data_IF_297003787622
#
_entry.id   IF_297003787622
#
_cell.length_a   1.000
_cell.length_b   1.000
_cell.length_c   1.000
_cell.angle_alpha   90.00
_cell.angle_beta   90.00
_cell.angle_gamma   90.00
#
_symmetry.space_group_name_H-M   'P 1'
#
loop_
_entity.id
_entity.type
_entity.pdbx_description
1 polymer ?
#
# COMPACT_ATOMS: atom_id res chain seq x y z
N UNK A 1 -8.38 9.70 -4.18
CA UNK A 1 -7.28 8.85 -4.62
C UNK A 1 -8.08 7.41 -5.82
N UNK A 2 -7.29 6.82 -6.53
CA UNK A 2 -8.36 5.73 -7.07
C UNK A 2 -7.36 4.62 -7.36
N UNK A 3 -7.70 3.55 -7.19
CA UNK A 3 -7.22 2.62 -6.48
C UNK A 3 -8.29 1.18 -8.15
N UNK A 4 -7.31 0.54 -8.96
CA UNK A 4 -7.62 0.02 -9.81
C UNK A 4 -7.22 -1.70 -10.10
N UNK A 5 -7.32 -2.53 -9.16
CA UNK A 5 -6.92 -3.94 -9.29
C UNK A 5 -6.74 -4.55 -10.53
N UNK A 6 -5.68 -5.22 -10.58
CA UNK A 6 -5.18 -5.88 -12.28
C UNK A 6 -4.94 -7.38 -11.41
N UNK A 7 -4.75 -8.26 -12.73
CA UNK A 7 -3.56 -9.36 -12.53
C UNK A 7 -2.59 -9.24 -11.93
N UNK A 8 -1.64 -8.34 -11.58
CA UNK A 8 -0.59 -8.45 -11.73
C UNK A 8 -0.24 -7.60 -10.12
N UNK A 9 -1.17 -6.71 -10.03
CA UNK A 9 -1.48 -6.29 -8.61
C UNK A 9 -2.47 -4.74 -8.95
N UNK A 10 -1.88 -3.82 -9.14
CA UNK A 10 -2.90 -2.60 -9.31
C UNK A 10 -2.46 -1.55 -9.53
N UNK A 11 -3.31 -0.65 -10.19
CA UNK A 11 -2.86 1.06 -10.54
C UNK A 11 -3.23 2.01 -9.47
N UNK A 12 -2.55 2.45 -9.11
CA UNK A 12 -3.20 3.88 -8.63
C UNK A 12 -2.78 5.20 -9.01
N UNK A 13 -3.79 6.07 -8.67
CA UNK A 13 -3.97 7.06 -9.66
C UNK A 13 -4.37 8.15 -8.56
N UNK A 14 -3.14 9.40 -8.32
CA UNK A 14 -3.82 10.44 -7.53
C UNK A 14 -4.84 11.76 -8.50
N UNK A 15 -5.61 11.93 -8.43
CA UNK A 15 -6.06 13.05 -8.78
C UNK A 15 -5.85 14.37 -8.76
N UNK A 16 -5.42 14.88 -7.80
CA UNK A 16 -4.72 16.06 -7.28
C UNK A 16 -3.37 16.50 -7.91
N UNK A 17 -2.43 15.34 -7.89
CA UNK A 17 -0.66 15.28 -8.47
C UNK A 17 -0.91 14.73 -9.81
N UNK A 18 -2.01 14.43 -10.21
CA UNK A 18 -2.04 13.66 -11.54
C UNK A 18 -1.05 12.20 -11.34
N UNK A 19 -0.40 12.19 -10.80
CA UNK A 19 0.43 10.89 -10.37
C UNK A 19 -0.29 9.26 -10.98
N UNK A 20 0.48 8.55 -11.90
CA UNK A 20 -0.10 6.75 -11.71
C UNK A 20 1.42 6.11 -11.06
N UNK A 21 0.85 4.85 -10.31
CA UNK A 21 2.12 3.94 -9.92
C UNK A 21 1.43 2.50 -9.92
N UNK A 22 2.00 1.81 -10.04
CA UNK A 22 2.09 0.82 -10.29
C UNK A 22 2.10 -0.37 -9.19
N UNK A 23 1.65 -1.14 -9.03
CA UNK A 23 1.43 -2.44 -7.73
C UNK A 23 1.92 -3.74 -8.77
N UNK A 24 3.16 -3.79 -8.72
CA UNK A 24 3.36 -5.47 -9.57
C UNK A 24 3.60 -6.37 -8.67
N UNK A 25 2.70 -6.52 -7.33
CA UNK A 25 2.72 -7.72 -6.49
C UNK A 25 1.40 -7.06 -5.49
N UNK A 26 0.48 -8.41 -6.07
CA UNK A 26 -0.83 -9.01 -5.21
C UNK A 26 -0.81 -8.95 -3.82
N UNK A 27 0.22 -9.47 -3.44
CA UNK A 27 0.47 -9.20 -1.74
C UNK A 27 0.60 -7.66 -1.76
N UNK A 28 1.20 -6.93 -1.99
CA UNK A 28 1.26 -5.57 -1.94
C UNK A 28 0.25 -5.02 -2.20
N UNK A 29 -1.02 -4.82 -3.17
CA UNK A 29 -2.44 -4.83 -3.19
C UNK A 29 -2.96 -5.03 -2.11
N UNK A 30 -2.74 -6.20 -2.00
CA UNK A 30 -3.95 -6.83 -0.39
C UNK A 30 -2.49 -5.66 1.09
N UNK A 31 -1.97 -6.01 1.30
CA UNK A 31 -1.72 -4.79 2.54
C UNK A 31 -2.06 -3.65 2.41
N UNK A 32 -1.88 -2.99 1.22
CA UNK A 32 -2.13 -1.54 1.26
C UNK A 32 -3.68 -0.98 1.14
N UNK A 33 -5.09 -2.14 0.69
CA UNK A 33 -6.46 -2.32 0.97
C UNK A 33 -6.68 -2.55 2.30
N UNK A 34 -5.62 -3.12 3.43
CA UNK A 34 -5.73 -3.75 4.53
C UNK A 34 -5.34 -2.49 5.56
N UNK A 35 -4.41 -1.41 5.16
CA UNK A 35 -3.92 -0.89 6.21
C UNK A 35 -5.02 -0.35 7.11
N UNK A 36 -6.02 0.65 6.64
CA UNK A 36 -7.00 0.76 7.62
C UNK A 36 -7.50 0.15 8.72
N UNK A 37 -7.50 -1.63 8.06
CA UNK A 37 -8.00 -2.34 9.72
C UNK A 37 -7.07 -2.90 10.55
N UNK A 38 -5.90 -2.23 10.62
CA UNK A 38 -4.52 -2.49 11.17
C UNK A 38 -4.20 -1.48 12.09
N UNK A 39 -3.61 -1.26 13.05
CA UNK A 39 -3.05 -0.24 13.82
C UNK A 39 -1.87 0.47 13.16
N UNK A 40 -0.90 -0.54 12.69
CA UNK A 40 0.46 -0.18 11.70
C UNK A 40 0.24 -0.66 11.01
N UNK A 41 1.64 -0.75 10.36
CA UNK A 41 1.98 -0.87 8.38
C UNK A 41 2.27 -2.39 8.97
N UNK A 42 3.06 -2.95 10.04
CA UNK A 42 3.60 -4.39 9.91
C UNK A 42 2.82 -5.20 10.51
N UNK A 43 1.81 -4.76 11.29
CA UNK A 43 0.71 -5.90 11.25
C UNK A 43 -0.37 -6.08 10.01
N UNK A 44 -0.44 -4.81 9.50
CA UNK A 44 -0.93 -5.34 8.19
C UNK A 44 -0.13 -6.01 7.29
N UNK A 45 0.79 -5.77 7.22
CA UNK A 45 1.75 -6.94 6.57
C UNK A 45 2.08 -8.44 7.09
N UNK A 46 1.22 -8.73 8.82
CA UNK A 46 1.37 -10.60 8.91
C UNK A 46 -0.14 -10.34 8.73
N UNK A 47 -1.42 -9.58 8.33
CA UNK A 47 -2.34 -10.25 8.05
C UNK A 47 -2.56 -10.35 6.62
N UNK A 48 -1.73 -9.99 5.93
CA UNK A 48 -1.84 -9.92 4.23
C UNK A 48 -0.80 -11.35 4.15
N UNK A 49 -0.28 -12.07 5.43
CA UNK A 49 0.39 -13.16 5.14
C UNK A 49 1.61 -13.04 4.99
N UNK A 50 2.43 -11.71 5.35
CA UNK A 50 3.93 -11.71 5.01
C UNK A 50 4.56 -11.71 6.17
N UNK A 51 5.24 -12.88 6.68
CA UNK A 51 6.33 -12.84 7.84
C UNK A 51 7.16 -11.92 8.02
N UNK A 52 7.54 -11.82 9.49
CA UNK A 52 8.42 -10.37 9.52
C UNK A 52 9.73 -10.38 9.13
N UNK A 53 10.18 -11.31 9.38
CA UNK A 53 11.80 -11.47 8.09
C UNK A 53 11.22 -11.03 6.97
N UNK A 54 10.00 -11.15 6.18
CA UNK A 54 10.11 -10.93 4.61
C UNK A 54 9.57 -9.59 4.57
N UNK A 55 9.29 -8.48 5.63
CA UNK A 55 8.10 -7.69 5.88
C UNK A 55 8.88 -6.48 4.65
N UNK A 56 10.59 -6.49 5.13
CA UNK A 56 11.42 -5.18 4.40
C UNK A 56 11.07 -4.83 2.89
N UNK A 57 11.10 -5.30 1.89
CA UNK A 57 10.39 -4.66 0.33
C UNK A 57 9.19 -4.53 0.63
N UNK A 58 7.97 -4.58 1.41
CA UNK A 58 7.12 -3.80 1.25
C UNK A 58 6.82 -2.79 2.08
N UNK A 59 7.90 -2.72 3.10
CA UNK A 59 8.03 -1.54 3.79
C UNK A 59 8.58 -0.25 3.27
N UNK A 60 9.63 -0.25 2.28
CA UNK A 60 10.21 0.53 1.36
C UNK A 60 8.83 0.52 0.55
N UNK A 61 8.29 0.38 -0.16
CA UNK A 61 7.59 0.15 -1.61
C UNK A 61 6.28 1.07 -0.85
N UNK A 62 5.98 0.92 0.54
CA UNK A 62 5.06 1.87 1.32
C UNK A 62 5.27 2.98 1.56
N UNK A 63 6.63 3.42 1.95
CA UNK A 63 7.57 4.19 2.02
C UNK A 63 7.69 5.41 0.63
N UNK A 64 8.14 4.67 -0.71
CA UNK A 64 7.90 5.32 -1.71
C UNK A 64 6.38 6.25 -2.47
N UNK A 65 5.33 5.07 -1.88
CA UNK A 65 3.89 5.54 -1.87
C UNK A 65 3.47 6.82 -0.75
N UNK A 66 3.65 6.45 0.21
CA UNK A 66 3.77 7.74 1.25
C UNK A 66 4.44 8.99 0.65
N UNK A 67 5.68 8.78 0.24
CA UNK A 67 6.75 10.00 0.02
C UNK A 67 5.87 10.43 -1.68
N UNK A 68 5.31 9.36 -2.31
CA UNK A 68 4.55 10.11 -3.82
C UNK A 68 3.16 11.26 -3.51
N UNK A 69 2.73 10.70 -2.14
CA UNK A 69 1.21 11.25 -1.78
C UNK A 69 0.25 10.16 -2.06
N UNK A 70 0.99 9.16 -2.27
CA UNK A 70 -0.08 7.80 -2.73
C UNK A 70 -0.47 7.17 -1.90
N UNK A 71 -0.18 7.14 -0.69
CA UNK A 71 -0.57 6.80 0.52
C UNK A 71 -0.39 8.20 1.67
N UNK A 72 -1.37 8.09 2.79
CA UNK A 72 -1.80 9.03 3.96
C UNK A 72 -1.64 8.51 5.04
N UNK A 73 -1.00 8.85 6.16
CA UNK A 73 -1.49 8.71 7.34
C UNK A 73 -2.83 8.90 7.40
N UNK A 74 -3.47 8.01 8.36
CA UNK A 74 -5.06 7.74 8.25
C UNK A 74 -5.24 9.19 9.87
N UNK A 75 -5.85 10.18 9.38
CA UNK A 75 -6.29 11.43 10.52
C UNK A 75 -6.97 10.92 11.49
N UNK A 76 -6.23 10.97 12.57
CA UNK A 76 -6.36 10.45 13.69
C UNK A 76 -7.97 10.83 14.26
N UNK A 77 -8.74 10.32 14.52
CA UNK A 77 -10.10 10.85 15.14
C UNK A 77 -9.57 10.50 16.78
#
# INVERSE_FOLDING_TARGET
MAVRPEPFGALLYHFGTRKLSFLKNRTLLTVVQSLADYPDVRSACRGAGVADSGQRPYLDALGVLAASAMLVPREGR
#
